data_IF_595473500710
#
_entry.id   IF_595473500710
#
_cell.length_a   1.000
_cell.length_b   1.000
_cell.length_c   1.000
_cell.angle_alpha   90.00
_cell.angle_beta   90.00
_cell.angle_gamma   90.00
#
_symmetry.space_group_name_H-M   'P 1'
#
loop_
_entity.id
_entity.type
_entity.pdbx_description
1 polymer ?
#
# COMPACT_ATOMS: atom_id res chain seq x y z
N UNK A 1 -29.74 -14.87 20.07
CA UNK A 1 -28.32 -14.81 20.57
C UNK A 1 -27.83 -14.50 19.75
N UNK A 2 -26.55 -13.58 20.14
CA UNK A 2 -25.16 -12.82 19.05
C UNK A 2 -25.03 -13.94 19.10
N UNK A 3 -24.32 -14.08 17.78
CA UNK A 3 -22.99 -15.38 17.38
C UNK A 3 -21.93 -14.82 17.73
N UNK A 4 -21.53 -15.80 18.49
CA UNK A 4 -20.08 -16.10 19.00
C UNK A 4 -18.64 -16.04 17.87
N UNK A 5 -18.66 -15.15 17.36
CA UNK A 5 -17.27 -16.29 16.23
C UNK A 5 -16.09 -16.43 17.39
N UNK A 6 -15.41 -17.25 16.91
CA UNK A 6 -14.10 -18.08 17.77
C UNK A 6 -12.98 -17.46 16.86
N UNK A 7 -12.34 -16.77 17.41
CA UNK A 7 -11.29 -16.45 16.50
C UNK A 7 -10.24 -17.41 16.01
N UNK A 8 -9.65 -17.02 14.91
CA UNK A 8 -8.87 -17.99 14.28
C UNK A 8 -7.31 -18.14 14.90
N UNK A 9 -6.95 -19.46 14.89
CA UNK A 9 -5.36 -20.60 14.87
C UNK A 9 -4.69 -20.16 13.58
N UNK A 10 -3.41 -20.09 14.40
CA UNK A 10 -2.15 -20.40 13.56
C UNK A 10 -2.62 -22.04 12.26
N UNK A 11 -2.65 -23.21 13.17
CA UNK A 11 -3.32 -24.26 12.97
C UNK A 11 -4.31 -24.55 11.28
N UNK A 12 -5.91 -23.43 11.97
CA UNK A 12 -6.81 -23.23 11.64
C UNK A 12 -6.49 -22.52 9.94
N UNK A 13 -4.79 -21.33 10.01
CA UNK A 13 -4.64 -20.80 8.86
C UNK A 13 -3.88 -21.99 8.02
N UNK A 14 -3.19 -22.44 8.81
CA UNK A 14 -1.92 -23.23 7.36
C UNK A 14 -3.28 -24.42 6.80
N UNK A 15 -4.20 -25.31 7.17
CA UNK A 15 -4.77 -26.03 6.86
C UNK A 15 -5.51 -25.44 5.85
N UNK A 16 -6.03 -24.21 5.92
CA UNK A 16 -6.76 -23.71 4.86
C UNK A 16 -6.27 -23.75 3.64
N UNK A 17 -6.77 -24.81 2.91
CA UNK A 17 -6.59 -25.14 1.45
C UNK A 17 -7.38 -24.55 0.18
N UNK A 18 -6.84 -24.10 -1.20
CA UNK A 18 -7.40 -23.68 -2.18
C UNK A 18 -9.13 -24.76 -2.21
N UNK A 19 -10.23 -24.00 -2.68
CA UNK A 19 -10.88 -24.69 -2.61
C UNK A 19 -11.88 -24.66 -4.66
N UNK A 20 -11.14 -24.51 -5.39
CA UNK A 20 -11.38 -24.45 -6.22
C UNK A 20 -12.06 -22.60 -6.61
N UNK A 21 -12.73 -22.07 -5.66
CA UNK A 21 -13.35 -21.00 -5.23
C UNK A 21 -12.78 -20.63 -4.31
N UNK A 22 -12.95 -18.65 -3.97
CA UNK A 22 -12.18 -18.07 -3.20
C UNK A 22 -13.36 -18.40 -1.91
N UNK A 23 -12.60 -18.43 -0.76
CA UNK A 23 -13.97 -18.81 0.37
C UNK A 23 -13.23 -17.25 1.81
N UNK A 24 -13.97 -17.80 2.94
CA UNK A 24 -13.42 -16.62 4.00
C UNK A 24 -13.35 -17.20 5.25
N UNK A 25 -12.49 -17.27 5.81
CA UNK A 25 -12.18 -17.54 7.45
C UNK A 25 -12.67 -16.29 8.08
N UNK A 26 -13.21 -16.70 9.03
CA UNK A 26 -13.84 -15.19 10.10
C UNK A 26 -13.00 -15.15 11.64
N UNK A 27 -12.50 -14.13 11.57
CA UNK A 27 -11.70 -13.82 13.05
C UNK A 27 -12.47 -13.14 13.94
N UNK A 28 -13.15 -12.44 13.56
CA UNK A 28 -14.39 -11.58 14.25
C UNK A 28 -14.26 -10.04 13.96
N UNK A 29 -14.93 -9.51 14.47
CA UNK A 29 -15.30 -7.92 14.65
C UNK A 29 -15.01 -7.04 12.96
N UNK A 30 -15.33 -7.72 12.51
CA UNK A 30 -15.43 -7.58 10.94
C UNK A 30 -13.89 -7.98 10.50
N UNK A 31 -13.07 -8.78 10.57
CA UNK A 31 -11.90 -9.01 10.04
C UNK A 31 -12.27 -10.52 10.05
N UNK A 32 -11.38 -10.95 8.46
CA UNK A 32 -11.63 -12.41 7.71
C UNK A 32 -10.13 -12.59 7.04
N UNK A 33 -10.26 -14.11 7.07
CA UNK A 33 -9.35 -14.11 6.08
C UNK A 33 -9.55 -14.47 4.53
N UNK A 34 -9.16 -14.13 3.59
CA UNK A 34 -10.19 -14.43 1.91
C UNK A 34 -8.59 -15.32 1.99
N UNK A 35 -9.09 -16.65 1.17
CA UNK A 35 -8.19 -17.80 0.49
C UNK A 35 -8.83 -18.01 -0.52
N UNK A 36 -7.97 -17.63 -1.75
CA UNK A 36 -8.60 -17.24 -3.11
C UNK A 36 -7.84 -18.68 -3.34
N UNK A 37 -8.85 -18.87 -4.84
CA UNK A 37 -8.93 -20.02 -5.45
C UNK A 37 -7.68 -20.61 -5.59
N UNK A 38 -6.20 -19.91 -5.99
CA UNK A 38 -5.07 -20.21 -6.01
C UNK A 38 -4.44 -20.39 -5.08
N UNK A 39 -4.77 -20.37 -3.76
CA UNK A 39 -4.16 -20.37 -2.11
C UNK A 39 -3.89 -19.19 -1.86
N UNK A 40 -3.68 -18.21 -2.27
CA UNK A 40 -3.18 -17.13 -1.77
C UNK A 40 -4.38 -16.45 -0.54
N UNK A 41 -3.73 -15.90 0.66
CA UNK A 41 -4.34 -16.07 2.18
C UNK A 41 -3.89 -13.97 2.50
N UNK A 42 -4.94 -13.49 2.30
CA UNK A 42 -5.12 -11.99 2.42
C UNK A 42 -6.04 -11.75 3.82
N UNK A 43 -5.57 -10.77 4.88
CA UNK A 43 -6.04 -10.46 5.68
C UNK A 43 -7.16 -9.36 5.39
N UNK A 44 -8.53 -9.12 5.16
CA UNK A 44 -9.97 -8.25 4.97
C UNK A 44 -10.35 -7.64 6.03
N UNK A 45 -10.77 -6.35 6.32
CA UNK A 45 -11.61 -5.69 7.25
C UNK A 45 -13.07 -5.39 6.91
N UNK A 46 -14.19 -5.98 7.07
CA UNK A 46 -15.61 -5.33 6.62
C UNK A 46 -15.57 -4.39 7.38
N UNK A 47 -16.06 -3.03 6.91
CA UNK A 47 -16.63 -2.02 8.00
C UNK A 47 -17.63 -1.24 6.85
N UNK A 48 -18.17 -0.31 7.69
CA UNK A 48 -19.22 1.13 7.25
C UNK A 48 -18.53 2.27 7.52
N UNK A 49 -18.59 2.45 5.94
CA UNK A 49 -18.29 4.06 5.60
C UNK A 49 -18.83 5.23 6.23
N UNK A 50 -18.05 5.70 7.09
CA UNK A 50 -18.57 6.87 8.18
C UNK A 50 -19.37 7.75 7.53
N UNK A 51 -18.83 8.54 6.29
CA UNK A 51 -20.08 9.28 5.36
C UNK A 51 -20.84 9.17 4.29
N UNK A 52 -20.89 7.48 3.86
CA UNK A 52 -21.60 6.99 2.85
C UNK A 52 -22.82 5.64 3.62
N UNK A 53 -22.52 5.51 4.52
CA UNK A 53 -22.51 4.12 5.33
C UNK A 53 -22.90 3.05 4.29
N UNK A 54 -21.65 2.74 3.43
CA UNK A 54 -22.00 1.93 2.21
C UNK A 54 -20.67 0.77 3.07
N UNK A 55 -21.22 -0.78 3.07
CA UNK A 55 -20.34 -1.84 3.73
C UNK A 55 -19.43 -2.35 2.57
N UNK A 56 -18.14 -1.85 3.11
CA UNK A 56 -17.10 -1.95 2.32
C UNK A 56 -15.64 -3.13 3.02
N UNK A 57 -15.49 -3.48 2.11
CA UNK A 57 -14.22 -4.49 2.37
C UNK A 57 -12.48 -3.46 1.85
N UNK A 58 -12.14 -3.85 3.09
CA UNK A 58 -10.79 -3.20 2.76
C UNK A 58 -9.60 -4.50 3.10
N UNK A 59 -8.37 -4.46 2.40
CA UNK A 59 -7.68 -5.36 2.33
C UNK A 59 -6.64 -4.56 3.29
N UNK A 60 -5.94 -5.32 4.28
CA UNK A 60 -5.38 -5.38 5.09
C UNK A 60 -3.99 -5.98 4.76
N UNK A 61 -3.85 -6.52 4.35
CA UNK A 61 -2.25 -7.32 3.51
C UNK A 61 -2.67 -8.91 3.66
N UNK A 62 -1.60 -9.29 2.95
CA UNK A 62 -1.38 -11.32 2.56
C UNK A 62 -0.55 -11.89 4.23
N UNK A 63 -1.23 -12.87 3.68
CA UNK A 63 -0.18 -14.08 4.97
C UNK A 63 0.76 -14.54 4.17
N UNK A 64 1.77 -14.80 4.87
CA UNK A 64 2.21 -14.52 6.21
C UNK A 64 2.89 -13.05 6.58
N UNK A 65 2.84 -12.32 5.89
CA UNK A 65 3.67 -11.14 5.75
C UNK A 65 3.07 -9.98 6.78
N UNK A 66 1.32 -10.03 6.87
CA UNK A 66 0.53 -10.34 8.24
C UNK A 66 0.59 -10.91 8.37
N UNK A 67 1.28 -11.44 9.82
CA UNK A 67 1.01 -11.99 10.52
C UNK A 67 -0.60 -12.63 11.62
N UNK A 68 -0.88 -13.48 12.34
CA UNK A 68 -1.96 -13.70 12.72
C UNK A 68 -2.54 -12.78 13.95
N UNK A 69 -1.31 -12.16 14.63
CA UNK A 69 -0.77 -11.61 15.62
C UNK A 69 -0.98 -10.12 15.65
N UNK A 70 -0.47 -9.97 14.15
CA UNK A 70 -0.75 -8.53 13.58
C UNK A 70 -2.07 -7.90 13.53
N UNK A 71 -2.75 -8.98 12.94
CA UNK A 71 -3.89 -8.24 11.78
C UNK A 71 -4.85 -7.88 12.75
N UNK A 72 -5.19 -8.39 14.10
CA UNK A 72 -6.22 -7.34 15.05
C UNK A 72 -5.57 -6.04 15.61
N UNK A 73 -4.53 -6.46 15.54
CA UNK A 73 -3.65 -4.70 15.93
C UNK A 73 -3.73 -3.32 14.88
N UNK A 74 -4.10 -4.15 13.74
CA UNK A 74 -4.09 -3.06 12.34
C UNK A 74 -5.85 -2.95 12.38
N UNK A 75 -6.65 -3.82 12.36
CA UNK A 75 -8.14 -3.98 13.05
C UNK A 75 -8.63 -2.82 13.55
N UNK A 76 -7.78 -3.01 15.13
CA UNK A 76 -8.34 -2.10 16.18
C UNK A 76 -7.48 -0.81 15.20
N UNK A 77 -6.29 -0.64 15.10
CA UNK A 77 -6.34 0.57 14.28
C UNK A 77 -7.17 1.34 13.32
N UNK A 78 -7.67 0.42 12.41
CA UNK A 78 -8.93 1.10 11.59
C UNK A 78 -9.70 1.15 12.41
N UNK A 79 -10.42 0.60 13.55
CA UNK A 79 -11.95 0.70 14.33
C UNK A 79 -11.78 2.18 14.81
N UNK A 80 -10.25 2.79 15.53
CA UNK A 80 -10.28 3.80 15.75
C UNK A 80 -10.21 5.20 15.21
N UNK A 81 -9.81 4.58 13.84
CA UNK A 81 -9.70 5.68 12.67
C UNK A 81 -11.60 5.71 12.41
N UNK A 82 -12.29 4.66 12.11
CA UNK A 82 -13.40 4.96 11.74
C UNK A 82 -14.50 5.69 12.91
N UNK A 83 -14.11 5.42 14.23
CA UNK A 83 -14.87 6.19 15.51
C UNK A 83 -14.25 7.63 15.40
N UNK A 84 -13.24 7.92 14.67
CA UNK A 84 -12.57 9.19 14.55
C UNK A 84 -13.34 9.92 13.24
N UNK A 85 -14.28 8.77 12.21
CA UNK A 85 -15.31 9.82 11.21
C UNK A 85 -13.93 9.57 10.19
N UNK A 86 -12.77 8.81 10.28
CA UNK A 86 -11.83 8.41 8.78
C UNK A 86 -12.21 7.54 8.40
N UNK A 87 -12.49 7.34 7.23
CA UNK A 87 -12.47 6.17 6.03
C UNK A 87 -11.07 5.70 6.38
N UNK A 88 -10.65 4.24 6.43
CA UNK A 88 -9.24 3.93 6.11
C UNK A 88 -8.87 3.39 5.01
N UNK A 89 -9.60 3.45 4.11
CA UNK A 89 -9.21 3.45 2.85
C UNK A 89 -9.11 4.51 1.70
N UNK A 90 -9.67 5.73 2.54
CA UNK A 90 -9.56 6.71 1.80
C UNK A 90 -7.77 7.56 2.49
N UNK A 91 -7.46 7.03 3.57
CA UNK A 91 -6.66 7.53 4.35
C UNK A 91 -5.45 7.06 3.80
N UNK A 92 -5.40 5.38 3.37
CA UNK A 92 -4.29 4.62 2.83
C UNK A 92 -4.00 5.35 1.19
N UNK A 93 -5.09 5.92 0.67
CA UNK A 93 -4.73 6.53 -0.71
C UNK A 93 -4.36 7.88 -0.53
N UNK A 94 -4.80 8.12 0.48
CA UNK A 94 -3.77 10.09 0.27
C UNK A 94 -2.34 9.64 0.41
N UNK A 95 -2.51 8.95 1.84
CA UNK A 95 -1.04 8.47 2.26
C UNK A 95 -0.23 8.35 1.48
N UNK A 96 -0.62 7.32 0.17
CA UNK A 96 0.31 6.58 -1.13
C UNK A 96 0.15 7.98 -2.37
N UNK A 97 -0.74 8.08 -2.48
CA UNK A 97 -1.09 9.84 -2.91
C UNK A 97 0.31 10.42 -2.95
N UNK A 98 0.36 11.35 -1.76
CA UNK A 98 1.19 11.95 -0.31
C UNK A 98 2.60 11.78 -1.12
N UNK A 99 2.90 10.40 -0.92
CA UNK A 99 4.13 10.12 -1.29
C UNK A 99 4.59 10.00 -2.90
N UNK A 100 3.44 9.42 -3.74
CA UNK A 100 4.10 9.69 -4.93
C UNK A 100 3.81 11.18 -5.74
N UNK A 101 3.06 12.11 -5.05
CA UNK A 101 3.81 13.75 -5.33
C UNK A 101 4.58 14.03 -4.72
N UNK A 102 5.19 13.27 -3.66
CA UNK A 102 6.85 13.85 -3.25
C UNK A 102 7.76 13.32 -4.63
N UNK A 103 7.47 12.14 -4.62
CA UNK A 103 8.01 11.34 -6.43
C UNK A 103 8.18 12.24 -6.82
N UNK A 104 7.77 12.57 -7.37
CA UNK A 104 7.05 13.22 -8.85
C UNK A 104 7.42 14.41 -8.58
N UNK A 105 7.88 14.99 -8.06
CA UNK A 105 7.81 16.52 -7.15
C UNK A 105 9.28 16.34 -6.51
N UNK A 106 10.21 15.33 -6.76
CA UNK A 106 11.66 15.18 -6.82
C UNK A 106 12.66 15.79 -7.19
N UNK A 107 13.37 16.50 -7.39
CA UNK A 107 14.11 17.35 -8.23
C UNK A 107 14.84 16.46 -9.18
N UNK A 108 15.03 15.03 -8.99
CA UNK A 108 14.98 14.06 -10.19
C UNK A 108 14.22 14.08 -11.17
N UNK A 109 13.05 13.92 -10.24
CA UNK A 109 12.23 13.32 -11.57
C UNK A 109 11.50 14.55 -12.53
N UNK A 110 11.49 16.16 -11.41
CA UNK A 110 11.27 17.15 -12.37
C UNK A 110 12.55 17.00 -13.30
N UNK A 111 13.62 17.27 -12.98
CA UNK A 111 15.08 17.24 -14.35
C UNK A 111 14.91 16.27 -15.26
N UNK A 112 14.61 15.02 -14.95
CA UNK A 112 14.39 14.16 -16.14
C UNK A 112 12.96 14.73 -17.31
N UNK A 113 11.77 14.89 -16.59
CA UNK A 113 10.77 15.71 -17.48
C UNK A 113 11.36 16.88 -18.27
N UNK A 114 12.41 17.19 -17.23
CA UNK A 114 12.38 18.71 -18.15
C UNK A 114 13.68 18.60 -19.14
N UNK A 115 14.54 17.40 -19.23
CA UNK A 115 15.73 16.82 -19.63
C UNK A 115 14.49 15.97 -21.33
N UNK A 116 13.91 15.72 -21.36
CA UNK A 116 12.80 14.87 -22.16
C UNK A 116 12.26 15.65 -23.10
N UNK A 117 11.51 16.83 -22.49
CA UNK A 117 10.56 18.06 -22.85
C UNK A 117 12.02 18.90 -23.91
N UNK A 118 12.75 19.20 -23.44
CA UNK A 118 14.33 19.49 -24.16
C UNK A 118 14.67 18.95 -24.81
N UNK A 119 14.64 17.47 -24.94
CA UNK A 119 15.11 16.83 -26.13
C UNK A 119 14.38 16.85 -27.76
N UNK A 120 13.43 17.80 -27.50
CA UNK A 120 12.44 18.31 -28.88
C UNK A 120 12.60 19.56 -29.20
N UNK A 121 13.22 20.40 -28.31
CA UNK A 121 13.53 22.03 -28.77
C UNK A 121 15.71 22.22 -28.52
N UNK A 122 16.40 21.19 -28.19
CA UNK A 122 17.91 21.78 -27.76
C UNK A 122 18.12 20.54 -28.95
N UNK A 123 19.81 20.58 -29.38
CA UNK A 123 20.43 19.93 -30.23
C UNK A 123 21.22 18.61 -29.01
N UNK A 124 21.12 17.38 -29.28
CA UNK A 124 21.75 16.30 -28.48
C UNK A 124 22.97 16.72 -28.15
N UNK A 125 23.68 16.95 -28.16
CA UNK A 125 25.13 17.43 -27.79
C UNK A 125 25.14 18.40 -26.74
N UNK A 126 24.27 19.49 -26.88
CA UNK A 126 23.99 20.74 -25.89
C UNK A 126 22.98 20.04 -24.67
N UNK A 127 22.04 19.42 -24.87
CA UNK A 127 21.48 18.93 -23.81
C UNK A 127 22.50 17.70 -23.30
N UNK A 128 22.88 17.21 -24.07
CA UNK A 128 24.19 15.82 -22.60
C UNK A 128 25.14 16.96 -22.11
N UNK A 129 25.50 18.25 -22.42
CA UNK A 129 26.33 19.02 -21.66
C UNK A 129 25.46 19.48 -20.51
N UNK A 130 24.19 19.94 -20.56
CA UNK A 130 23.93 20.18 -19.62
C UNK A 130 23.16 19.27 -18.25
N UNK A 131 23.03 18.34 -19.02
CA UNK A 131 22.47 16.87 -18.08
C UNK A 131 23.47 16.41 -17.24
N UNK A 132 25.17 16.64 -17.84
CA UNK A 132 26.08 16.12 -17.06
C UNK A 132 26.15 17.19 -16.11
N UNK A 133 26.04 18.57 -16.11
CA UNK A 133 26.18 19.55 -15.27
C UNK A 133 25.04 19.14 -14.10
N UNK A 134 24.39 18.48 -14.04
CA UNK A 134 23.41 18.15 -13.67
C UNK A 134 23.93 17.17 -12.36
N UNK A 135 24.33 16.07 -13.04
CA UNK A 135 24.71 14.94 -12.45
C UNK A 135 26.37 15.11 -11.28
N UNK A 136 26.80 16.07 -12.24
CA UNK A 136 28.23 16.69 -11.44
C UNK A 136 28.62 17.54 -10.43
N UNK A 137 26.92 18.34 -10.60
CA UNK A 137 27.20 19.80 -9.21
C UNK A 137 25.82 19.49 -8.48
N UNK A 138 24.41 18.82 -9.03
CA UNK A 138 23.51 19.14 -8.75
C UNK A 138 22.88 17.19 -7.43
N UNK A 139 23.03 16.73 -8.85
CA UNK A 139 22.55 15.06 -7.96
C UNK A 139 23.78 14.95 -6.61
N UNK A 140 25.05 14.83 -6.32
CA UNK A 140 25.34 14.90 -5.42
C UNK A 140 25.37 15.00 -3.98
N UNK A 141 24.88 16.18 -4.41
CA UNK A 141 24.26 16.95 -3.49
C UNK A 141 23.26 17.00 -2.83
N UNK A 142 22.11 16.30 -3.32
CA UNK A 142 20.23 16.32 -3.26
C UNK A 142 20.13 14.79 -3.07
N UNK A 143 20.88 14.13 -3.58
CA UNK A 143 20.79 12.52 -3.94
C UNK A 143 21.90 12.01 -2.79
N UNK A 144 22.46 11.51 -1.44
CA UNK A 144 22.76 10.61 -0.71
C UNK A 144 23.01 9.71 -1.86
N UNK A 145 23.98 9.53 -3.05
CA UNK A 145 25.03 7.94 -3.48
C UNK A 145 25.49 7.18 -2.48
N UNK A 146 24.73 6.84 -1.94
CA UNK A 146 24.89 5.04 -1.73
C UNK A 146 26.01 4.14 -2.71
N UNK A 147 27.07 4.74 -2.81
CA UNK A 147 28.34 4.44 -3.80
C UNK A 147 28.54 3.16 -2.86
N UNK A 148 27.78 2.05 -2.30
CA UNK A 148 28.20 0.73 -2.19
C UNK A 148 28.19 -0.29 -3.28
N UNK A 149 29.88 -0.09 -3.94
CA UNK A 149 30.21 -1.52 -5.09
C UNK A 149 29.02 -2.54 -5.45
#
# INVERSE_FOLDING_TARGET
>A
MPRVTKPLTNTEIERAKPQGKSYTLTDGNGLFLLISATGSKTWQFNYYRPITNKRTKFSIGSYPEISLSQAPAKREEFRALLANGVDPQEKAKEEKQAINTQIENSFLSVAEKWKEKKALEIEPLTLKKNWRRLETYAFPLLFTYDNNE
#
